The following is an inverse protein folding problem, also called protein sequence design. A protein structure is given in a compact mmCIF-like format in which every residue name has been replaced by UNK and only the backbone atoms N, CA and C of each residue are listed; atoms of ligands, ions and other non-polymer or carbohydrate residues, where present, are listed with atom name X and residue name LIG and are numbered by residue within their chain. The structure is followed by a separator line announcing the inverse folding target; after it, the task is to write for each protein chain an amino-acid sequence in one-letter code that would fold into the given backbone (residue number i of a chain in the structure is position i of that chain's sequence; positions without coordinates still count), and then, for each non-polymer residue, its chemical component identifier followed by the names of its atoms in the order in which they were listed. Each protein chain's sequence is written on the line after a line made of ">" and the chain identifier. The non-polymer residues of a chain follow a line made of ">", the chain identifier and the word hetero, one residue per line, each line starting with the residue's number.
data_IF_383624348743
#
_entry.id   IF_383624348743
#
_cell.length_a   1.000
_cell.length_b   1.000
_cell.length_c   1.000
_cell.angle_alpha   90.00
_cell.angle_beta   90.00
_cell.angle_gamma   90.00
#
_symmetry.space_group_name_H-M   'P 1'
#
loop_
_entity.id
_entity.type
_entity.pdbx_description
1 polymer ?
#
# COMPACT_ATOMS: atom_id res chain seq x y z
N UNK A 1 5.08 9.52 -25.53
CA UNK A 1 4.87 8.62 -24.71
C UNK A 1 5.18 8.46 -23.36
N UNK A 2 6.29 9.18 -23.01
CA UNK A 2 6.66 9.34 -21.92
C UNK A 2 5.78 10.41 -21.16
N UNK A 3 5.05 11.26 -21.23
CA UNK A 3 4.17 11.66 -20.69
C UNK A 3 2.95 11.07 -20.48
N UNK A 4 2.19 9.98 -21.30
CA UNK A 4 1.25 9.25 -20.96
C UNK A 4 1.47 8.21 -20.28
N UNK A 5 2.78 8.19 -19.89
CA UNK A 5 3.40 7.19 -18.75
C UNK A 5 3.13 7.89 -17.72
N UNK A 6 3.71 8.54 -17.33
CA UNK A 6 3.89 9.61 -16.25
C UNK A 6 1.99 10.01 -15.86
N UNK A 7 1.05 10.17 -16.36
CA UNK A 7 -0.24 10.52 -16.63
C UNK A 7 -0.77 9.02 -15.94
N UNK A 8 -0.39 8.02 -16.94
CA UNK A 8 -0.97 6.40 -16.46
C UNK A 8 -0.44 6.48 -14.50
N UNK A 9 0.86 6.67 -14.37
CA UNK A 9 1.01 6.40 -13.32
C UNK A 9 0.72 6.90 -11.82
N UNK A 10 0.27 8.06 -11.65
CA UNK A 10 -0.65 9.06 -11.22
C UNK A 10 -2.31 8.89 -10.95
N UNK A 11 -2.69 8.93 -12.23
CA UNK A 11 -3.55 7.89 -12.18
C UNK A 11 -4.04 6.56 -11.17
N UNK A 12 -3.07 5.32 -11.57
CA UNK A 12 -2.77 4.61 -10.43
C UNK A 12 -2.40 4.70 -9.21
N UNK A 13 -1.69 5.91 -8.35
CA UNK A 13 -2.09 6.36 -6.88
C UNK A 13 -3.30 7.10 -7.13
N UNK A 14 -3.87 7.99 -7.71
CA UNK A 14 -5.39 8.19 -7.01
C UNK A 14 -6.17 6.90 -7.02
N UNK A 15 -5.92 5.55 -7.86
CA UNK A 15 -7.16 5.09 -7.57
C UNK A 15 -6.53 4.19 -6.55
N UNK A 16 -5.24 3.68 -5.73
CA UNK A 16 -4.67 3.37 -4.77
C UNK A 16 -5.10 3.99 -3.55
N UNK A 17 -5.31 5.61 -3.53
CA UNK A 17 -5.57 6.76 -2.68
C UNK A 17 -6.74 5.97 -2.26
N UNK A 18 -7.74 6.29 -3.53
CA UNK A 18 -9.73 5.95 -3.64
C UNK A 18 -9.59 4.52 -2.87
N UNK A 19 -9.54 3.76 -3.07
CA UNK A 19 -9.37 2.44 -2.71
C UNK A 19 -9.10 2.27 -1.13
N UNK A 20 -7.93 2.36 -0.68
CA UNK A 20 -7.88 2.80 0.65
C UNK A 20 -8.81 3.49 1.17
N UNK A 21 -9.27 4.74 0.70
CA UNK A 21 -9.73 5.69 1.41
C UNK A 21 -11.56 5.06 1.83
N UNK A 22 -11.76 3.95 0.77
CA UNK A 22 -13.47 3.45 0.79
C UNK A 22 -12.99 2.41 1.35
N UNK A 23 -12.54 1.53 1.39
CA UNK A 23 -12.34 0.34 2.54
C UNK A 23 -12.15 0.96 4.21
N UNK A 24 -11.03 2.13 4.43
CA UNK A 24 -11.06 3.07 5.74
C UNK A 24 -12.64 3.07 6.26
N UNK A 25 -13.23 3.81 5.27
CA UNK A 25 -14.44 4.56 5.55
C UNK A 25 -15.56 3.26 5.88
N UNK A 26 -15.07 2.12 4.93
CA UNK A 26 -16.39 0.92 5.10
C UNK A 26 -15.68 0.81 6.32
N UNK A 27 -14.67 0.39 6.93
CA UNK A 27 -14.73 -0.03 8.22
C UNK A 27 -15.60 0.72 9.24
N UNK A 28 -15.17 2.02 8.80
CA UNK A 28 -15.79 3.26 10.13
C UNK A 28 -17.06 3.11 10.58
N UNK A 29 -17.62 3.49 9.17
CA UNK A 29 -19.20 2.96 9.23
C UNK A 29 -19.65 1.77 9.51
N UNK A 30 -19.19 0.60 9.66
CA UNK A 30 -19.62 -0.87 9.88
C UNK A 30 -19.27 -0.60 11.36
N UNK A 31 -18.56 -0.22 11.89
CA UNK A 31 -18.03 -0.53 13.28
C UNK A 31 -18.73 0.53 13.65
N UNK A 32 -19.27 1.62 13.42
CA UNK A 32 -20.36 3.04 13.96
C UNK A 32 -21.67 2.42 14.09
N UNK A 33 -22.69 2.73 15.47
CA UNK A 33 -23.63 2.56 14.98
C UNK A 33 -24.79 2.84 13.52
N UNK A 34 -23.80 4.34 12.42
CA UNK A 34 -23.95 4.94 11.57
C UNK A 34 -24.82 3.94 10.44
N UNK A 35 -24.52 2.73 10.70
CA UNK A 35 -25.23 1.71 9.79
C UNK A 35 -26.54 1.72 9.83
N UNK A 36 -26.88 1.64 11.49
CA UNK A 36 -28.06 1.65 12.18
C UNK A 36 -29.13 2.38 11.66
N UNK A 37 -28.38 4.06 11.50
CA UNK A 37 -28.83 5.30 10.80
C UNK A 37 -28.96 5.30 9.34
N UNK A 38 -28.09 4.71 8.74
CA UNK A 38 -28.49 4.96 6.74
C UNK A 38 -29.22 3.88 6.12
N UNK A 39 -30.47 3.10 7.28
CA UNK A 39 -31.37 1.90 7.04
C UNK A 39 -32.51 2.00 7.61
N UNK A 40 -33.06 3.40 8.25
CA UNK A 40 -34.12 3.24 9.40
C UNK A 40 -35.46 2.39 8.77
N UNK A 41 -35.37 1.66 8.12
CA UNK A 41 -36.70 1.62 7.41
C UNK A 41 -36.65 -0.09 6.90
N UNK A 42 -35.03 -0.62 7.57
CA UNK A 42 -35.35 -1.88 7.49
C UNK A 42 -36.56 -3.10 7.93
N UNK A 43 -36.43 -3.86 7.05
CA UNK A 43 -37.85 -4.83 8.08
C UNK A 43 -37.46 -5.33 9.06
N UNK A 44 -38.25 -5.51 9.93
CA UNK A 44 -37.70 -5.96 11.26
C UNK A 44 -37.26 -7.35 11.58
N UNK A 45 -37.35 -7.96 10.52
CA UNK A 45 -36.68 -9.25 10.22
C UNK A 45 -35.22 -9.73 10.13
N UNK A 46 -34.92 -8.31 9.31
CA UNK A 46 -34.06 -8.37 9.37
C UNK A 46 -32.85 -7.52 10.01
N UNK A 47 -33.61 -6.58 10.82
CA UNK A 47 -33.31 -5.68 11.88
C UNK A 47 -32.97 -7.11 12.99
N UNK A 48 -33.91 -7.78 13.21
CA UNK A 48 -33.17 -8.54 14.47
C UNK A 48 -32.25 -9.49 14.02
N UNK A 49 -32.29 -9.84 12.41
CA UNK A 49 -31.14 -10.66 12.27
C UNK A 49 -29.61 -10.24 12.69
N UNK A 50 -29.52 -8.78 12.14
CA UNK A 50 -28.60 -7.56 12.36
C UNK A 50 -28.03 -7.84 14.23
N UNK A 51 -29.68 -7.27 14.72
CA UNK A 51 -28.80 -7.40 16.28
C UNK A 51 -28.36 -8.96 17.13
N UNK A 52 -29.04 -9.65 16.22
CA UNK A 52 -28.92 -11.18 16.75
C UNK A 52 -27.19 -11.65 16.48
N UNK A 53 -26.21 -11.31 15.82
CA UNK A 53 -25.57 -11.57 14.79
C UNK A 53 -25.59 -12.46 13.55
N UNK A 54 -26.74 -13.02 13.52
CA UNK A 54 -27.03 -14.24 12.16
C UNK A 54 -26.99 -13.59 11.11
N UNK A 55 -27.06 -12.51 11.05
CA UNK A 55 -26.42 -11.65 9.31
C UNK A 55 -25.11 -11.47 9.32
N UNK A 56 -25.32 -11.68 7.85
CA UNK A 56 -23.66 -12.70 7.17
C UNK A 56 -23.66 -12.41 5.95
N UNK A 57 -22.19 -12.58 5.56
CA UNK A 57 -22.60 -12.50 3.92
C UNK A 57 -22.66 -13.86 3.48
N UNK A 58 -22.94 -14.43 2.59
CA UNK A 58 -22.89 -15.64 1.62
C UNK A 58 -22.66 -15.36 0.38
N UNK A 59 -21.31 -16.26 0.06
CA UNK A 59 -21.19 -16.13 -1.60
C UNK A 59 -21.40 -17.31 -1.76
N UNK A 60 -22.58 -17.86 -3.28
CA UNK A 60 -22.79 -19.03 -3.64
C UNK A 60 -22.24 -19.22 -5.19
N UNK A 61 -21.61 -20.38 -4.90
CA UNK A 61 -21.12 -21.20 -6.35
C UNK A 61 -22.14 -22.10 -6.88
N UNK A 62 -21.96 -22.40 -8.37
CA UNK A 62 -22.40 -22.78 -9.26
C UNK A 62 -21.75 -24.45 -8.90
N UNK A 63 -22.17 -25.58 -8.29
CA UNK A 63 -21.63 -26.88 -7.60
C UNK A 63 -21.55 -27.32 -9.62
N UNK A 64 -20.37 -27.99 -9.91
CA UNK A 64 -20.07 -28.12 -11.48
C UNK A 64 -20.64 -29.41 -11.50
N UNK A 65 -21.17 -30.52 -10.69
CA UNK A 65 -21.74 -32.00 -11.26
C UNK A 65 -23.46 -31.60 -10.59
N UNK A 66 -24.05 -30.79 -9.61
CA UNK A 66 -24.84 -30.58 -9.76
C UNK A 66 -25.98 -29.61 -9.95
N UNK A 67 -25.32 -28.82 -10.68
CA UNK A 67 -25.67 -27.29 -10.98
C UNK A 67 -26.49 -26.26 -9.42
N UNK A 68 -26.51 -27.05 -8.26
CA UNK A 68 -26.79 -26.32 -7.18
C UNK A 68 -26.11 -25.15 -6.75
N UNK A 69 -26.67 -23.99 -6.53
CA UNK A 69 -25.91 -23.11 -5.58
C UNK A 69 -25.26 -23.31 -4.35
N UNK A 70 -24.29 -23.73 -3.99
CA UNK A 70 -23.57 -24.35 -3.00
C UNK A 70 -22.83 -23.10 -1.96
N UNK A 71 -22.62 -22.78 -0.98
CA UNK A 71 -22.06 -21.71 0.01
C UNK A 71 -20.49 -21.97 -0.39
N UNK A 72 -19.77 -21.16 -1.04
CA UNK A 72 -18.38 -21.17 -1.21
C UNK A 72 -17.58 -20.38 0.12
N UNK A 73 -18.47 -19.02 0.63
CA UNK A 73 -18.06 -17.98 1.08
C UNK A 73 -19.26 -17.66 2.72
N UNK A 74 -18.74 -18.05 3.90
CA UNK A 74 -20.20 -17.71 4.38
C UNK A 74 -19.47 -16.68 6.07
N UNK A 75 -19.83 -15.99 6.04
CA UNK A 75 -19.16 -15.05 7.48
C UNK A 75 -20.27 -14.49 8.37
N UNK A 76 -20.60 -14.50 9.34
CA UNK A 76 -21.46 -13.51 10.06
C UNK A 76 -21.00 -12.45 10.35
N UNK A 77 -21.63 -11.26 10.46
CA UNK A 77 -21.78 -9.70 10.59
C UNK A 77 -20.33 -9.56 11.91
N UNK A 78 -19.82 -10.42 12.35
CA UNK A 78 -19.37 -10.13 14.02
C UNK A 78 -18.11 -10.33 13.12
N UNK A 79 -17.67 -11.84 13.08
CA UNK A 79 -16.76 -12.58 11.88
C UNK A 79 -15.83 -11.23 10.70
N UNK A 80 -16.73 -10.53 10.02
CA UNK A 80 -16.47 -9.77 9.31
C UNK A 80 -16.36 -8.04 9.47
N UNK A 81 -16.56 -7.63 10.74
CA UNK A 81 -15.92 -6.72 11.69
C UNK A 81 -15.08 -7.00 12.21
N UNK A 82 -14.58 -8.27 13.15
CA UNK A 82 -13.79 -8.48 13.82
C UNK A 82 -12.64 -8.72 12.35
N UNK A 83 -12.19 -9.01 11.33
CA UNK A 83 -11.55 -9.13 10.20
C UNK A 83 -11.21 -8.06 9.56
N UNK A 84 -12.52 -6.97 9.72
CA UNK A 84 -11.87 -5.83 9.13
C UNK A 84 -11.24 -4.84 9.79
N UNK A 85 -11.45 -5.08 11.18
CA UNK A 85 -10.75 -4.29 12.11
C UNK A 85 -9.52 -5.07 12.24
N UNK A 86 -9.13 -6.39 12.62
CA UNK A 86 -7.72 -7.30 12.74
C UNK A 86 -7.35 -7.23 11.65
N UNK A 87 -7.23 -7.93 10.54
CA UNK A 87 -6.33 -8.87 9.60
C UNK A 87 -6.85 -7.48 8.48
N UNK A 88 -7.70 -6.89 8.32
CA UNK A 88 -8.18 -6.58 6.88
C UNK A 88 -7.38 -5.10 6.11
N UNK A 89 -6.92 -4.20 8.04
CA UNK A 89 -6.61 -2.85 7.59
C UNK A 89 -4.84 -3.79 7.15
N UNK A 90 -4.47 -4.31 7.65
CA UNK A 90 -2.88 -5.24 7.86
C UNK A 90 -2.82 -5.80 6.09
N UNK A 91 -3.56 -6.78 5.92
CA UNK A 91 -3.79 -7.09 4.17
C UNK A 91 -4.46 -5.41 3.54
N UNK A 92 -5.46 -4.40 3.26
CA UNK A 92 -4.90 -4.00 2.42
C UNK A 92 -4.02 -2.56 2.64
N UNK A 93 -3.40 -2.53 3.50
CA UNK A 93 -1.99 -1.60 3.81
C UNK A 93 -0.85 -2.06 2.64
N UNK A 94 -0.71 -4.06 3.05
CA UNK A 94 0.11 -4.89 2.19
C UNK A 94 0.06 -4.91 0.85
N UNK A 95 -1.44 -5.13 0.61
CA UNK A 95 -1.57 -4.83 -0.72
C UNK A 95 -1.83 -3.18 -1.68
N UNK A 96 -1.69 -2.21 -1.06
CA UNK A 96 -1.98 -1.08 -1.48
C UNK A 96 -0.45 -0.50 -1.68
N UNK A 97 0.89 -0.92 -0.77
CA UNK A 97 1.90 -0.94 -0.74
C UNK A 97 2.44 -1.57 -1.76
N UNK A 98 2.30 -2.41 -2.15
CA UNK A 98 2.52 -3.69 -3.25
C UNK A 98 2.27 -3.20 -4.57
N UNK A 99 0.63 -3.01 -4.63
CA UNK A 99 0.26 -2.33 -5.82
C UNK A 99 1.10 -0.73 -6.38
N UNK A 100 1.75 0.28 -5.27
CA UNK A 100 1.69 0.98 -6.08
C UNK A 100 3.75 1.24 -6.31
N UNK A 101 4.51 0.10 -5.17
CA UNK A 101 5.76 -0.30 -5.49
C UNK A 101 5.98 -0.94 -7.21
N UNK A 102 4.85 -1.78 -7.11
CA UNK A 102 4.94 -2.51 -8.76
C UNK A 102 4.74 -1.70 -10.00
N UNK A 103 3.72 -0.46 -8.93
CA UNK A 103 3.82 0.80 -9.91
C UNK A 103 4.42 1.77 -10.77
N UNK A 104 5.32 1.68 -9.73
CA UNK A 104 6.56 2.73 -10.09
C UNK A 104 7.66 1.45 -10.63
N UNK A 105 7.83 0.30 -10.23
CA UNK A 105 8.73 -0.55 -10.77
C UNK A 105 8.21 -0.37 -12.12
N UNK A 106 7.31 -0.85 -12.55
CA UNK A 106 6.97 -0.81 -13.99
C UNK A 106 6.88 0.75 -15.18
N UNK A 107 6.79 1.93 -13.94
CA UNK A 107 6.55 3.14 -14.85
C UNK A 107 8.59 2.80 -15.17
N UNK A 108 9.34 2.70 -14.12
CA UNK A 108 11.10 2.71 -14.22
C UNK A 108 11.29 2.45 -15.90
N UNK A 109 10.98 0.88 -16.22
CA UNK A 109 10.81 -0.30 -16.54
C UNK A 109 10.69 0.14 -18.16
N UNK A 110 9.20 1.11 -18.19
CA UNK A 110 9.07 1.45 -19.53
C UNK A 110 9.53 2.91 -20.02
N UNK A 111 10.25 3.54 -19.20
CA UNK A 111 10.62 4.15 -19.53
C UNK A 111 12.23 4.67 -20.26
N UNK A 112 12.91 3.14 -19.17
CA UNK A 112 14.30 2.83 -19.36
C UNK A 112 14.28 1.92 -20.23
N UNK A 113 14.26 1.14 -21.48
CA UNK A 113 14.58 0.02 -21.72
C UNK A 113 15.69 -0.71 -22.27
N UNK A 114 16.80 -0.57 -21.34
CA UNK A 114 17.98 -0.64 -20.78
C UNK A 114 18.09 -1.43 -19.28
N UNK A 115 17.48 -1.51 -18.78
CA UNK A 115 17.27 -2.10 -17.47
C UNK A 115 16.95 -3.97 -17.62
N UNK A 116 17.78 -4.67 -17.30
CA UNK A 116 17.40 -5.89 -17.70
C UNK A 116 16.42 -5.79 -16.41
N UNK A 117 15.59 -6.17 -16.48
CA UNK A 117 14.16 -7.00 -15.49
C UNK A 117 14.53 -7.67 -14.26
N UNK A 118 15.67 -8.27 -14.77
CA UNK A 118 15.75 -9.32 -14.04
C UNK A 118 17.25 -9.63 -12.54
N UNK A 119 17.82 -8.46 -13.11
CA UNK A 119 19.44 -7.98 -12.13
C UNK A 119 19.20 -7.12 -11.67
N UNK A 120 18.21 -5.62 -12.09
CA UNK A 120 18.81 -4.52 -11.46
C UNK A 120 17.41 -3.92 -10.66
N UNK A 121 17.44 -3.55 -9.40
CA UNK A 121 16.91 -3.25 -8.64
C UNK A 121 16.88 -1.41 -9.14
N UNK A 122 15.53 -1.49 -8.96
CA UNK A 122 14.89 -0.34 -10.09
C UNK A 122 15.12 0.86 -9.42
N UNK A 123 15.09 1.22 -7.77
CA UNK A 123 15.39 2.67 -7.08
C UNK A 123 17.10 2.64 -7.17
N UNK A 124 17.89 1.26 -7.25
CA UNK A 124 19.53 1.70 -7.64
C UNK A 124 19.75 1.90 -8.92
N UNK A 125 18.94 1.80 -9.72
CA UNK A 125 19.12 2.50 -11.05
C UNK A 125 18.41 3.94 -11.02
N UNK A 126 17.76 4.50 -10.46
CA UNK A 126 17.22 5.71 -10.47
C UNK A 126 18.39 6.29 -9.55
N UNK A 127 19.11 5.48 -8.92
CA UNK A 127 19.67 6.63 -7.73
C UNK A 127 21.59 6.19 -8.64
N UNK A 128 21.68 5.63 -9.42
CA UNK A 128 23.15 5.75 -10.44
C UNK A 128 23.16 7.40 -11.41
N UNK A 129 24.12 7.09 -11.68
CA UNK A 129 24.66 8.45 -12.62
C UNK A 129 23.98 8.37 -13.95
N UNK A 130 23.62 7.52 -14.43
CA UNK A 130 22.55 7.28 -15.31
C UNK A 130 20.63 8.09 -15.55
N UNK A 131 20.58 8.41 -14.33
CA UNK A 131 19.25 8.80 -14.22
C UNK A 131 20.17 10.37 -14.00
N UNK A 132 21.03 10.46 -13.99
CA UNK A 132 21.90 12.61 -13.81
C UNK A 132 21.98 12.53 -15.64
N UNK A 133 22.19 11.76 -16.36
CA UNK A 133 22.70 11.70 -17.91
C UNK A 133 21.32 11.88 -18.43
N UNK A 134 20.34 12.00 -17.78
CA UNK A 134 18.87 12.06 -18.56
C UNK A 134 18.73 13.67 -17.58
N UNK A 135 19.51 14.39 -17.15
CA UNK A 135 19.02 15.40 -16.44
C UNK A 135 18.27 15.59 -15.28
N UNK A 136 17.77 13.86 -14.94
CA UNK A 136 16.99 13.96 -13.55
C UNK A 136 17.78 14.25 -12.20
N UNK A 137 17.83 15.35 -11.83
CA UNK A 137 18.28 15.91 -10.69
C UNK A 137 17.41 15.36 -9.56
N UNK A 138 17.27 14.30 -9.14
CA UNK A 138 16.72 13.75 -8.05
C UNK A 138 16.78 14.06 -6.77
N UNK A 139 16.15 14.60 -6.14
CA UNK A 139 16.20 15.01 -4.66
C UNK A 139 16.15 13.52 -3.81
N UNK A 140 18.24 13.82 -3.28
CA UNK A 140 18.38 12.81 -2.29
C UNK A 140 17.87 12.00 -1.50
N UNK A 141 16.73 12.92 -0.72
CA UNK A 141 16.31 12.80 -0.02
C UNK A 141 15.05 12.25 -0.12
N UNK A 142 14.20 12.21 -1.69
CA UNK A 142 13.30 11.78 -1.99
C UNK A 142 13.73 10.48 -2.33
N UNK A 143 14.77 10.00 -3.19
CA UNK A 143 15.46 8.54 -2.96
C UNK A 143 15.39 7.66 -1.56
N UNK A 144 15.65 8.28 -0.72
CA UNK A 144 15.76 7.85 0.58
C UNK A 144 14.77 7.56 1.13
N UNK A 145 13.38 8.31 0.85
CA UNK A 145 12.34 8.04 1.36
C UNK A 145 11.59 6.66 0.04
N UNK A 146 11.69 6.73 -1.03
CA UNK A 146 11.50 5.97 -1.78
C UNK A 146 11.94 4.37 -1.66
N UNK A 147 13.63 4.43 -0.93
CA UNK A 147 14.37 3.50 -0.59
C UNK A 147 13.82 2.89 0.90
N UNK A 148 13.40 3.39 1.59
CA UNK A 148 12.30 2.84 2.93
C UNK A 148 11.38 2.39 2.39
N UNK A 149 10.54 3.04 1.14
CA UNK A 149 8.74 2.34 1.06
C UNK A 149 9.30 0.82 0.21
N UNK A 150 10.27 0.80 -0.81
CA UNK A 150 10.88 -0.77 -1.07
C UNK A 150 11.13 -1.56 0.02
N UNK A 151 12.09 -0.83 1.39
CA UNK A 151 12.09 -2.39 2.38
C UNK A 151 10.50 -2.14 2.60
N UNK A 152 9.79 -1.48 3.08
CA UNK A 152 8.34 -1.73 3.63
C UNK A 152 8.08 -2.57 2.67
N UNK A 153 7.90 -2.92 1.43
CA UNK A 153 7.41 -3.78 0.67
C UNK A 153 7.90 -5.15 0.98
N UNK A 154 8.70 -5.06 0.91
CA UNK A 154 10.17 -6.26 1.14
C UNK A 154 9.76 -7.41 2.73
N UNK A 155 9.52 -6.02 3.60
CA UNK A 155 9.10 -6.79 4.48
C UNK A 155 7.95 -7.71 4.75
N UNK A 156 7.00 -7.11 4.08
CA UNK A 156 5.35 -7.17 3.73
C UNK A 156 5.57 -9.07 2.85
N UNK A 157 6.11 -8.55 1.94
CA UNK A 157 6.23 -9.73 1.04
C UNK A 157 6.92 -11.09 1.51
N UNK A 158 7.66 -10.78 2.15
CA UNK A 158 8.58 -12.16 2.71
C UNK A 158 8.78 -12.32 4.14
N UNK A 159 8.46 -11.21 5.15
CA UNK A 159 8.42 -11.51 6.63
C UNK A 159 7.03 -10.58 6.80
N UNK A 160 5.64 -10.67 6.67
CA UNK A 160 4.76 -10.46 7.17
C UNK A 160 4.49 -8.80 7.98
N UNK A 161 5.32 -8.68 6.88
CA UNK A 161 5.24 -6.96 7.75
C UNK A 161 6.17 -6.50 8.97
N UNK A 162 7.00 -7.61 9.08
CA UNK A 162 8.06 -7.00 10.03
C UNK A 162 9.22 -6.89 9.71
N UNK A 163 9.70 -5.80 10.91
CA UNK A 163 10.73 -5.60 10.22
C UNK A 163 11.95 -5.93 10.82
N UNK A 164 13.27 -6.52 9.59
CA UNK A 164 14.08 -7.27 10.35
C UNK A 164 16.08 -6.75 9.78
N UNK A 165 16.46 -7.33 9.92
CA UNK A 165 17.99 -7.25 10.37
C UNK A 165 18.48 -7.51 9.00
N UNK A 166 17.70 -8.04 8.07
CA UNK A 166 18.62 -8.25 6.78
C UNK A 166 17.86 -7.05 6.00
N UNK A 167 16.78 -6.40 5.91
CA UNK A 167 16.11 -5.13 5.45
C UNK A 167 16.63 -4.00 6.21
N UNK A 168 17.43 -4.19 7.75
CA UNK A 168 17.95 -2.56 8.32
C UNK A 168 19.09 -2.70 7.42
N UNK A 169 20.21 -4.31 7.39
CA UNK A 169 21.10 -3.84 6.94
C UNK A 169 21.53 -3.26 5.43
N UNK A 170 20.60 -3.74 4.74
CA UNK A 170 20.25 -3.30 3.25
C UNK A 170 19.86 -1.54 3.45
N UNK A 171 19.08 -0.85 3.87
CA UNK A 171 18.96 -0.11 3.94
C UNK A 171 19.84 1.44 4.76
N UNK A 172 20.51 0.86 5.52
CA UNK A 172 21.35 1.34 6.62
C UNK A 172 22.73 1.71 5.63
N UNK A 173 23.22 0.79 4.99
CA UNK A 173 24.13 0.56 4.17
C UNK A 173 23.92 2.11 2.91
N UNK A 174 22.71 1.63 2.19
CA UNK A 174 22.64 2.70 1.18
C UNK A 174 21.87 3.81 1.93
N UNK A 175 21.82 4.09 2.60
CA UNK A 175 21.20 5.78 3.22
C UNK A 175 22.88 6.97 4.03
N UNK A 176 23.23 5.65 4.82
CA UNK A 176 24.54 6.13 5.71
C UNK A 176 25.59 5.48 5.47
N UNK A 177 25.89 4.66 4.19
CA UNK A 177 27.36 4.56 3.68
C UNK A 177 27.77 2.76 4.52
N UNK A 178 27.16 2.29 5.27
CA UNK A 178 27.49 1.86 6.87
C UNK A 178 26.78 0.49 7.00
N UNK A 179 26.92 -0.79 7.15
CA UNK A 179 25.49 -1.36 7.44
C UNK A 179 25.59 -1.75 9.13
N UNK A 180 24.43 -1.70 9.33
CA UNK A 180 23.77 -1.13 10.67
C UNK A 180 22.46 -2.47 10.66
N UNK A 181 22.90 -3.18 11.69
CA UNK A 181 21.65 -4.61 12.32
C UNK A 181 20.83 -4.32 12.70
N UNK A 182 20.69 -3.03 13.46
CA UNK A 182 19.86 -2.63 14.18
C UNK A 182 19.53 -0.88 13.96
N UNK A 183 19.49 -0.68 12.76
CA UNK A 183 18.68 0.37 11.89
C UNK A 183 17.29 0.44 12.33
N UNK A 184 17.23 1.52 12.58
CA UNK A 184 15.66 1.32 13.14
C UNK A 184 14.51 1.95 11.62
N UNK A 185 13.68 1.28 11.08
CA UNK A 185 12.78 2.28 10.31
C UNK A 185 11.63 3.28 10.75
N UNK A 186 11.97 4.65 9.81
CA UNK A 186 11.24 5.69 10.18
C UNK A 186 10.36 5.97 9.28
N UNK A 187 8.97 6.28 9.55
CA UNK A 187 8.42 6.40 8.19
C UNK A 187 7.45 7.48 9.00
N UNK A 188 7.18 8.54 7.70
CA UNK A 188 6.81 9.56 7.82
C UNK A 188 5.02 9.49 7.56
N UNK A 189 4.22 10.67 8.79
CA UNK A 189 2.84 10.22 8.04
C UNK A 189 2.55 11.31 7.33
N UNK A 190 1.42 11.56 6.45
CA UNK A 190 0.70 13.10 5.83
C UNK A 190 0.45 14.02 6.82
N UNK A 191 -0.06 13.81 8.13
CA UNK A 191 0.05 14.81 9.25
C UNK A 191 1.60 14.98 9.78
N UNK A 192 2.37 14.87 9.42
CA UNK A 192 4.31 15.33 9.74
C UNK A 192 4.43 14.53 11.04
N UNK A 193 3.86 13.65 11.54
CA UNK A 193 4.41 12.72 12.58
C UNK A 193 5.28 11.37 11.88
N UNK A 194 6.01 11.50 12.66
CA UNK A 194 7.55 10.33 12.38
C UNK A 194 7.14 8.97 13.65
N UNK A 195 6.96 7.75 12.95
CA UNK A 195 7.04 6.35 13.36
C UNK A 195 8.34 5.43 12.87
N UNK A 196 8.76 5.09 14.38
CA UNK A 196 9.85 4.53 14.67
C UNK A 196 9.56 2.97 15.00
N UNK A 197 9.95 2.02 13.94
CA UNK A 197 9.93 0.83 13.89
C UNK A 197 11.35 -0.12 14.11
N UNK A 198 11.58 -0.88 15.39
CA UNK A 198 12.48 -1.45 15.78
C UNK A 198 12.69 -3.09 14.90
N UNK A 199 13.48 -3.66 14.82
CA UNK A 199 14.17 -4.99 14.82
C UNK A 199 12.86 -5.68 15.53
N UNK A 200 12.61 -6.72 14.91
CA UNK A 200 11.14 -8.02 15.11
C UNK A 200 9.76 -7.03 15.55
N UNK A 201 9.85 -5.79 15.49
CA UNK A 201 9.08 -4.81 15.85
C UNK A 201 8.06 -5.01 14.08
N UNK A 202 6.41 -4.94 14.59
CA UNK A 202 5.45 -4.99 12.59
C UNK A 202 6.00 -3.59 12.58
N UNK A 203 5.59 -3.03 11.26
CA UNK A 203 6.12 -1.76 10.54
C UNK A 203 4.79 -0.91 10.58
N UNK A 204 3.60 -1.64 10.82
CA UNK A 204 1.96 -0.96 10.62
C UNK A 204 1.78 -1.31 11.78
N UNK A 205 1.16 -0.15 12.46
CA UNK A 205 -0.01 -0.18 13.83
C UNK A 205 -1.27 0.27 12.87
N UNK A 206 -2.50 -0.20 13.32
CA UNK A 206 -3.82 -0.27 12.77
C UNK A 206 -3.41 1.34 12.80
N UNK A 207 -3.51 2.16 13.97
CA UNK A 207 -4.32 3.40 13.96
C UNK A 207 -3.11 4.88 13.03
N UNK A 208 -2.46 3.85 12.10
CA UNK A 208 -1.32 5.07 11.82
C UNK A 208 -1.38 4.84 9.92
N UNK A 209 -2.56 3.40 9.65
CA UNK A 209 -1.69 3.11 8.70
C UNK A 209 -2.29 4.06 7.33
N UNK A 210 -3.41 4.63 7.34
CA UNK A 210 -3.76 5.83 6.14
C UNK A 210 -2.68 6.75 6.31
N UNK A 211 -2.29 7.47 7.23
CA UNK A 211 -1.62 8.55 7.19
C UNK A 211 -0.41 7.99 6.98
N UNK A 212 0.06 7.28 6.70
CA UNK A 212 1.40 6.79 6.50
C UNK A 212 1.45 6.20 4.84
N UNK A 213 0.27 5.45 4.57
CA UNK A 213 -0.05 4.89 3.08
C UNK A 213 0.05 6.64 2.04
N UNK A 214 -0.77 7.84 2.86
CA UNK A 214 -0.71 8.68 1.90
C UNK A 214 0.00 9.39 1.46
N UNK A 215 1.09 9.21 2.80
CA UNK A 215 2.40 9.92 2.61
C UNK A 215 3.54 9.11 1.63
N UNK A 216 3.09 7.78 1.83
CA UNK A 216 4.23 7.03 0.85
C UNK A 216 3.74 7.60 -0.86
N UNK A 217 2.51 7.73 -0.42
CA UNK A 217 1.44 8.38 -1.92
C UNK A 217 2.32 9.47 -2.55
N UNK A 218 2.66 10.68 -1.60
CA UNK A 218 3.11 11.93 -1.89
C UNK A 218 4.81 11.68 -2.55
N UNK A 219 5.34 10.84 -2.11
CA UNK A 219 6.51 10.53 -2.73
C UNK A 219 6.80 10.02 -4.10
N UNK A 220 5.94 9.35 -4.01
CA UNK A 220 5.92 8.48 -5.76
C UNK A 220 5.18 9.63 -6.71
N UNK A 221 3.94 10.58 -6.22
CA UNK A 221 3.80 11.95 -6.71
C UNK A 221 4.62 12.89 -7.09
N UNK A 222 5.16 13.02 -5.86
CA UNK A 222 6.46 14.05 -5.97
C UNK A 222 7.72 13.73 -7.02
N UNK A 223 7.69 12.21 -7.30
CA UNK A 223 8.98 12.08 -7.82
C UNK A 223 8.43 11.94 -9.49
N UNK A 224 7.27 11.25 -9.69
CA UNK A 224 6.70 11.65 -11.23
C UNK A 224 6.59 13.20 -11.84
N UNK A 225 6.15 13.77 -10.89
CA UNK A 225 5.77 15.41 -11.07
C UNK A 225 7.12 16.01 -11.25
N UNK A 226 8.55 15.55 -10.56
CA UNK A 226 9.59 15.95 -11.16
C UNK A 226 9.90 15.33 -12.74
N UNK A 227 9.86 14.43 -12.58
CA UNK A 227 10.17 13.83 -14.14
C UNK A 227 8.73 14.67 -15.46
N UNK A 228 8.05 14.57 -15.00
CA UNK A 228 6.96 15.65 -15.87
C UNK A 228 7.67 17.06 -15.92
N UNK A 229 8.28 17.52 -14.78
CA UNK A 229 8.70 18.63 -15.40
C UNK A 229 9.87 19.11 -16.47
N UNK A 230 10.84 17.59 -16.12
CA UNK A 230 12.12 17.48 -17.21
C UNK A 230 11.65 17.51 -18.20
N UNK A 231 10.32 16.61 -18.74
CA UNK A 231 10.49 16.93 -20.32
C UNK A 231 9.18 18.07 -20.77
N UNK A 232 8.90 18.80 -19.82
CA UNK A 232 8.55 20.36 -20.73
C UNK A 232 9.91 21.06 -21.10
N UNK A 233 10.69 20.63 -20.77
CA UNK A 233 12.23 21.40 -20.58
C UNK A 233 13.16 21.13 -22.27
N UNK A 234 12.46 19.99 -23.00
CA UNK A 234 12.78 19.09 -24.72
C UNK A 234 11.48 19.80 -25.18
#
# INVERSE_FOLDING_TARGET
>A
MFENNVEAALDKIASVKKFFIAYTSSVVLFNSNAFRTITPNLPPYIQGMIDSGQMGVRVLERAPVSGEHVPAIEANVDDIKRYMLEDGQHNIFEYSITLLYSSFEGFIRSCFCEIDPSKEDVIIYVSKQSFVDLQLQTDPNLINELLKIREVRNCYMHNKGIWDTKSAKKLSKVITGTEDSNFSLELHSSTGEVYSTSIGQPIQKPINSASVLIWMCTQFETFYNDVKKLNKSF
#
